data_IF_206376988510
#
_entry.id   IF_206376988510
#
_cell.length_a   1.000
_cell.length_b   1.000
_cell.length_c   1.000
_cell.angle_alpha   90.00
_cell.angle_beta   90.00
_cell.angle_gamma   90.00
#
_symmetry.space_group_name_H-M   'P 1'
#
loop_
_entity.id
_entity.type
_entity.pdbx_description
1 polymer ?
#
# COMPACT_ATOMS: atom_id res chain seq x y z
N UNK A 1 18.08 -4.54 5.11
CA UNK A 1 18.18 -5.49 4.77
C UNK A 1 18.23 -5.78 4.44
N UNK A 2 17.66 -5.51 4.37
CA UNK A 2 18.31 -6.08 3.91
C UNK A 2 17.73 -5.81 3.12
N UNK A 3 17.23 -5.97 3.48
CA UNK A 3 17.43 -5.76 2.36
C UNK A 3 17.49 -6.55 1.67
N UNK A 4 17.21 -6.71 2.00
CA UNK A 4 17.81 -6.45 1.39
C UNK A 4 17.51 -7.16 -0.25
N UNK A 5 17.62 -7.27 0.33
CA UNK A 5 17.40 -7.32 0.01
C UNK A 5 17.09 -8.10 -0.63
N UNK A 6 16.47 -8.16 -0.07
CA UNK A 6 16.31 -8.43 -0.05
C UNK A 6 15.29 -8.53 -0.35
N UNK A 7 15.15 -8.61 -0.13
CA UNK A 7 14.51 -8.87 0.02
C UNK A 7 14.15 -9.53 -0.01
N UNK A 8 13.85 -9.45 -0.22
CA UNK A 8 13.49 -10.34 0.08
C UNK A 8 13.13 -10.71 0.18
N UNK A 9 13.30 -11.41 0.45
CA UNK A 9 13.10 -12.21 1.15
C UNK A 9 12.96 -12.82 1.39
N UNK A 10 13.31 -12.99 2.30
CA UNK A 10 13.56 -13.26 2.90
C UNK A 10 12.76 -14.63 3.34
N UNK A 11 13.20 -14.75 4.25
CA UNK A 11 12.73 -15.67 4.75
C UNK A 11 13.23 -16.11 5.20
N UNK A 12 13.46 -16.25 5.77
CA UNK A 12 13.82 -17.07 6.50
C UNK A 12 13.64 -17.75 7.09
N UNK A 13 13.78 -18.46 7.27
CA UNK A 13 14.28 -18.34 7.99
C UNK A 13 13.61 -18.24 8.12
N UNK A 14 13.79 -19.43 8.59
CA UNK A 14 13.44 -18.46 8.68
C UNK A 14 13.28 -16.80 8.52
N UNK A 15 13.72 -17.10 7.85
CA UNK A 15 13.43 -15.70 7.90
C UNK A 15 12.74 -14.81 8.54
N UNK A 16 13.02 -13.96 9.46
CA UNK A 16 11.75 -13.06 10.01
C UNK A 16 11.17 -12.06 8.75
N UNK A 17 9.98 -11.95 8.35
CA UNK A 17 10.24 -11.11 7.96
C UNK A 17 9.59 -9.65 9.05
N UNK A 18 9.91 -8.17 8.04
CA UNK A 18 10.26 -7.07 8.49
C UNK A 18 9.16 -6.78 8.74
N UNK A 19 8.51 -6.17 10.15
CA UNK A 19 7.54 -5.74 10.71
C UNK A 19 7.21 -4.44 9.73
N UNK A 20 6.05 -4.38 9.57
CA UNK A 20 5.40 -2.76 8.82
C UNK A 20 5.42 -1.82 10.20
N UNK A 21 6.14 -0.64 10.36
CA UNK A 21 6.07 0.68 11.72
C UNK A 21 4.69 1.13 11.23
N UNK A 22 3.74 1.74 11.81
CA UNK A 22 2.87 2.29 11.23
C UNK A 22 3.77 3.74 11.52
N UNK A 23 4.06 4.14 12.35
CA UNK A 23 4.61 5.23 12.91
C UNK A 23 5.75 5.73 11.84
N UNK A 24 6.43 4.77 11.16
CA UNK A 24 7.35 5.29 10.25
C UNK A 24 6.54 5.83 8.43
N UNK A 25 5.74 4.73 8.78
CA UNK A 25 4.49 4.75 7.50
C UNK A 25 4.11 5.99 7.04
N UNK A 26 3.09 6.81 8.70
CA UNK A 26 2.79 7.74 8.65
C UNK A 26 3.67 8.94 8.86
N UNK A 27 4.48 9.37 7.92
CA UNK A 27 5.67 10.03 7.93
C UNK A 27 5.28 11.53 8.53
N UNK A 28 3.97 12.16 8.51
CA UNK A 28 3.79 13.72 9.28
C UNK A 28 3.41 13.57 9.79
N UNK A 29 3.28 12.13 10.59
CA UNK A 29 2.14 12.51 11.86
C UNK A 29 3.02 11.36 12.82
N UNK A 30 2.03 11.50 14.13
CA UNK A 30 2.37 10.71 15.37
C UNK A 30 1.66 9.69 15.14
N UNK A 31 0.57 9.65 14.09
CA UNK A 31 -0.50 8.54 14.36
C UNK A 31 0.01 7.15 13.44
N UNK A 32 -0.58 6.16 13.39
CA UNK A 32 -0.06 4.80 12.56
C UNK A 32 -0.82 5.28 10.91
N UNK A 33 -0.79 4.62 10.05
CA UNK A 33 -1.21 4.28 9.05
C UNK A 33 -3.25 4.03 9.34
N UNK A 34 -2.61 2.87 10.08
CA UNK A 34 -4.52 2.18 10.57
C UNK A 34 -5.37 3.81 11.09
N UNK A 35 -4.55 4.38 12.17
CA UNK A 35 -4.87 5.50 12.84
C UNK A 35 -5.35 6.36 12.11
N UNK A 36 -4.74 6.80 11.02
CA UNK A 36 -4.98 8.09 9.89
C UNK A 36 -6.09 7.64 9.51
N UNK A 37 -6.23 6.08 8.66
CA UNK A 37 -7.20 5.93 8.02
C UNK A 37 -8.79 5.25 8.65
N UNK A 38 -8.63 5.28 9.81
CA UNK A 38 -9.46 5.05 11.15
C UNK A 38 -10.36 6.28 11.68
N UNK A 39 -9.38 7.68 11.72
CA UNK A 39 -10.01 8.98 11.50
C UNK A 39 -10.55 9.72 10.32
N UNK A 40 -9.96 9.11 8.85
CA UNK A 40 -10.25 9.17 8.06
C UNK A 40 -12.18 8.86 8.19
N UNK A 41 -11.67 7.48 8.20
CA UNK A 41 -13.08 6.73 7.70
C UNK A 41 -14.50 7.47 8.67
N UNK A 42 -13.95 7.56 10.14
CA UNK A 42 -15.20 8.50 11.27
C UNK A 42 -15.68 9.44 10.30
N UNK A 43 -14.83 10.35 10.30
CA UNK A 43 -15.04 11.84 9.71
C UNK A 43 -16.06 11.83 8.07
N UNK A 44 -15.43 10.47 7.33
CA UNK A 44 -16.01 10.38 5.93
C UNK A 44 -17.69 10.40 6.49
N UNK A 45 -18.11 9.39 7.07
CA UNK A 45 -19.11 9.20 7.77
C UNK A 45 -20.05 9.48 8.47
N UNK A 46 -19.27 10.78 9.49
CA UNK A 46 -19.60 11.17 10.09
C UNK A 46 -20.64 12.87 9.10
N UNK A 47 -20.08 13.07 8.16
CA UNK A 47 -20.39 13.90 6.91
C UNK A 47 -21.38 13.70 5.83
N UNK A 48 -21.43 12.21 5.94
CA UNK A 48 -22.41 11.76 5.11
C UNK A 48 -23.76 12.43 4.95
N UNK A 49 -24.25 12.56 6.09
CA UNK A 49 -25.53 13.08 6.77
C UNK A 49 -27.03 12.22 6.33
N UNK A 50 -26.84 11.13 6.38
CA UNK A 50 -27.41 10.02 6.15
C UNK A 50 -28.28 9.69 4.54
N UNK A 51 -26.63 10.68 3.57
CA UNK A 51 -27.07 9.88 2.60
C UNK A 51 -26.14 8.74 2.19
N UNK A 52 -27.59 8.30 0.82
CA UNK A 52 -26.86 6.43 0.87
C UNK A 52 -25.45 6.58 -0.12
N UNK A 53 -24.44 5.28 0.33
CA UNK A 53 -23.07 5.68 -0.70
C UNK A 53 -23.42 4.41 -0.53
N UNK A 54 -22.10 4.04 -2.00
CA UNK A 54 -21.93 2.51 -2.35
C UNK A 54 -19.97 2.47 -2.47
N UNK A 55 -19.74 1.38 -3.05
CA UNK A 55 -18.41 1.48 -3.91
C UNK A 55 -17.57 1.92 -2.56
N UNK A 56 -17.97 1.75 -1.51
CA UNK A 56 -16.43 3.07 -0.19
C UNK A 56 -15.47 1.81 -0.07
N UNK A 57 -15.61 0.11 -0.21
CA UNK A 57 -14.67 -0.34 -0.13
C UNK A 57 -13.26 -0.10 -1.30
N UNK A 58 -14.01 -0.20 -2.88
CA UNK A 58 -13.21 0.59 -4.21
C UNK A 58 -12.33 1.61 -3.82
N UNK A 59 -13.25 2.94 -3.01
CA UNK A 59 -13.24 3.99 -3.05
C UNK A 59 -11.59 4.27 -1.76
N UNK A 60 -12.29 3.38 -0.63
CA UNK A 60 -11.09 3.10 0.38
C UNK A 60 -9.72 2.67 -0.55
N UNK A 61 -9.75 1.73 -0.96
CA UNK A 61 -8.64 0.68 -1.56
C UNK A 61 -8.23 1.12 -2.75
N UNK A 62 -8.27 2.25 -3.52
CA UNK A 62 -7.71 3.11 -3.77
C UNK A 62 -6.73 3.63 -3.71
N UNK A 63 -7.37 4.44 -2.54
CA UNK A 63 -6.63 5.49 -2.15
C UNK A 63 -5.24 5.49 -1.25
N UNK A 64 -5.68 4.43 -1.19
CA UNK A 64 -4.61 3.44 -0.97
C UNK A 64 -3.30 2.67 -1.82
N UNK A 65 -3.99 2.04 -2.46
CA UNK A 65 -3.11 1.28 -3.42
C UNK A 65 -2.65 2.20 -4.83
N UNK A 66 -3.42 3.78 -5.00
CA UNK A 66 -2.59 4.59 -6.05
C UNK A 66 -0.88 4.98 -5.53
N UNK A 67 -1.02 5.29 -4.46
CA UNK A 67 0.36 6.08 -3.91
C UNK A 67 1.26 4.96 -3.46
N UNK A 68 0.81 3.51 -2.81
CA UNK A 68 1.89 2.51 -2.69
C UNK A 68 2.30 2.24 -3.79
N UNK A 69 1.58 2.06 -4.91
CA UNK A 69 2.21 1.21 -6.11
C UNK A 69 3.17 2.79 -6.45
N UNK A 70 2.62 3.80 -6.91
CA UNK A 70 3.55 4.62 -7.07
C UNK A 70 5.00 4.85 -6.33
N UNK A 71 4.84 4.74 -4.99
CA UNK A 71 5.81 4.71 -4.54
C UNK A 71 6.60 3.42 -4.32
N UNK A 72 6.69 2.24 -4.97
CA UNK A 72 7.02 1.38 -4.81
C UNK A 72 7.59 1.20 -6.36
N UNK A 73 7.13 2.06 -7.35
CA UNK A 73 6.97 1.74 -8.53
C UNK A 73 8.96 2.74 -8.68
N UNK A 74 8.68 3.36 -7.85
CA UNK A 74 9.86 4.70 -7.91
C UNK A 74 10.55 3.72 -7.05
N UNK A 75 10.43 3.16 -5.85
CA UNK A 75 11.71 2.94 -5.03
C UNK A 75 12.58 1.95 -6.34
N UNK A 76 12.07 1.23 -6.94
CA UNK A 76 12.35 0.07 -8.01
C UNK A 76 13.02 0.20 -9.26
N UNK A 77 12.98 1.60 -9.38
CA UNK A 77 13.01 2.24 -10.77
C UNK A 77 12.41 1.54 -11.96
N UNK A 78 10.90 1.29 -11.72
CA UNK A 78 10.46 1.20 -12.89
C UNK A 78 10.46 -0.75 -13.07
N UNK A 79 10.76 -0.90 -12.60
CA UNK A 79 11.41 -2.59 -12.27
C UNK A 79 10.29 -3.61 -12.03
N UNK A 80 9.00 -3.74 -12.65
CA UNK A 80 8.18 -4.77 -12.52
C UNK A 80 8.32 -5.72 -11.62
N UNK A 81 9.15 -6.74 -11.70
CA UNK A 81 9.60 -8.03 -11.54
C UNK A 81 10.01 -7.97 -10.03
N UNK A 82 10.68 -6.38 -9.73
CA UNK A 82 11.19 -6.74 -8.45
C UNK A 82 10.25 -6.11 -7.46
N UNK A 83 9.09 -5.02 -8.24
CA UNK A 83 8.22 -4.40 -7.66
C UNK A 83 6.82 -5.96 -7.40
N UNK A 84 6.45 -6.35 -8.31
CA UNK A 84 5.86 -7.68 -7.70
C UNK A 84 6.95 -8.57 -6.64
N UNK A 85 7.55 -8.66 -6.14
CA UNK A 85 8.14 -9.14 -5.44
C UNK A 85 7.99 -8.80 -4.01
N UNK A 86 8.70 -7.42 -4.14
CA UNK A 86 8.46 -6.65 -2.83
C UNK A 86 7.09 -6.69 -1.86
N UNK A 87 6.47 -6.52 -3.27
CA UNK A 87 4.76 -6.23 -2.76
C UNK A 87 3.88 -7.97 -2.92
N UNK A 88 4.49 -8.68 -3.08
CA UNK A 88 4.06 -9.88 -2.75
C UNK A 88 3.39 -10.15 -3.24
N UNK A 89 2.92 -9.76 -4.83
CA UNK A 89 1.71 -9.81 -5.86
C UNK A 89 2.44 -10.87 -6.89
N UNK A 90 1.60 -11.42 -8.06
CA UNK A 90 2.10 -11.92 -9.23
C UNK A 90 2.68 -10.98 -9.97
N UNK A 91 2.90 -11.19 -11.45
CA UNK A 91 3.04 -9.82 -12.17
C UNK A 91 1.43 -9.50 -13.04
N UNK A 92 1.18 -10.37 -13.52
CA UNK A 92 -0.04 -10.09 -14.07
C UNK A 92 -0.74 -9.18 -13.24
N UNK A 93 -1.11 -9.66 -12.23
CA UNK A 93 -2.06 -8.93 -11.07
C UNK A 93 -1.29 -7.46 -11.01
N UNK A 94 0.19 -7.35 -10.51
CA UNK A 94 0.79 -5.82 -10.62
C UNK A 94 0.46 -4.73 -11.52
N UNK A 95 0.47 -5.32 -13.05
CA UNK A 95 0.51 -4.92 -14.04
C UNK A 95 -0.85 -4.48 -14.85
N UNK A 96 -1.70 -5.21 -14.16
CA UNK A 96 -3.38 -5.14 -13.81
C UNK A 96 -3.71 -3.69 -13.03
N UNK A 97 -2.96 -3.93 -12.13
CA UNK A 97 -3.27 -2.20 -10.86
C UNK A 97 -2.60 -1.38 -11.27
N UNK A 98 -1.15 -1.35 -11.72
CA UNK A 98 -0.35 -0.48 -12.68
C UNK A 98 -1.33 0.37 -13.47
N UNK A 99 -2.11 -0.72 -14.61
CA UNK A 99 -2.94 -0.33 -15.96
C UNK A 99 -4.13 0.69 -15.06
N UNK A 100 -5.01 0.60 -14.33
CA UNK A 100 -5.61 0.52 -13.47
C UNK A 100 -5.55 2.29 -12.63
N UNK A 101 -4.15 2.45 -12.45
CA UNK A 101 -3.94 3.71 -11.80
C UNK A 101 -3.38 4.68 -12.65
N UNK A 102 -3.21 4.36 -14.15
CA UNK A 102 -2.13 5.14 -15.03
C UNK A 102 -0.68 4.94 -14.61
N UNK A 103 -0.47 4.25 -14.16
CA UNK A 103 1.00 3.61 -13.90
C UNK A 103 1.82 3.10 -14.84
N UNK A 104 0.88 2.77 -15.47
CA UNK A 104 2.27 1.69 -16.86
C UNK A 104 2.02 2.52 -17.85
#
# INVERSE_FOLDING_TARGET
>A
MSTSDSYLHEPASGQIQPQLDPTQIAANSTASLRENVEAAMANYFKHLDGQPVSDVYQMVLSEVEAPLLEQVMKYVRNNQTKAAHLLGLNRGTLRKKLKQYGLL
#
